data_IF_659464128985
#
_entry.id   IF_659464128985
#
_cell.length_a   1.000
_cell.length_b   1.000
_cell.length_c   1.000
_cell.angle_alpha   90.00
_cell.angle_beta   90.00
_cell.angle_gamma   90.00
#
_symmetry.space_group_name_H-M   'P 1'
#
loop_
_entity.id
_entity.type
_entity.pdbx_description
1 polymer ?
#
# COMPACT_ATOMS: atom_id res chain seq x y z
N UNK A 1 -5.56 3.69 -0.96
CA UNK A 1 -3.87 2.97 -0.71
C UNK A 1 -3.19 2.73 -1.69
N UNK A 2 -2.89 3.11 -2.59
CA UNK A 2 -2.42 2.24 -3.35
C UNK A 2 -0.33 1.62 -3.37
N UNK A 3 -0.40 0.57 -3.07
CA UNK A 3 1.10 -0.47 -2.29
C UNK A 3 1.53 -1.12 -4.00
N UNK A 4 2.65 -0.11 -3.90
CA UNK A 4 3.87 -0.79 -4.98
C UNK A 4 4.42 -2.00 -4.32
N UNK A 5 4.24 -3.38 -5.41
CA UNK A 5 4.68 -4.50 -4.52
C UNK A 5 5.62 -5.29 -5.45
N UNK A 6 5.78 -6.36 -5.07
CA UNK A 6 6.65 -7.03 -6.43
C UNK A 6 5.89 -8.87 -5.69
N UNK A 7 6.16 -9.49 -6.98
CA UNK A 7 5.64 -11.16 -6.49
C UNK A 7 6.79 -11.90 -5.96
N UNK A 8 7.99 -11.09 -6.10
CA UNK A 8 9.36 -11.96 -6.08
C UNK A 8 10.13 -11.24 -4.45
N UNK A 9 8.92 -10.41 -3.99
CA UNK A 9 9.51 -9.27 -3.28
C UNK A 9 8.91 -10.06 -1.36
N UNK A 10 10.12 -10.81 -0.66
CA UNK A 10 9.91 -11.17 0.40
C UNK A 10 9.20 -10.42 1.73
N UNK A 11 9.34 -9.24 1.85
CA UNK A 11 8.32 -8.24 2.48
C UNK A 11 7.17 -8.03 2.03
N UNK A 12 6.76 -8.38 0.85
CA UNK A 12 5.48 -7.81 0.51
C UNK A 12 4.85 -9.39 0.80
N UNK A 13 5.43 -10.33 0.11
CA UNK A 13 4.76 -11.63 0.47
C UNK A 13 3.97 -11.66 2.35
N UNK A 14 5.01 -11.27 3.05
CA UNK A 14 4.45 -11.53 4.20
C UNK A 14 3.41 -10.67 4.70
N UNK A 15 3.41 -9.25 4.17
CA UNK A 15 2.55 -8.08 4.23
C UNK A 15 1.10 -8.80 3.90
N UNK A 16 1.01 -9.63 2.56
CA UNK A 16 -0.11 -9.56 1.89
C UNK A 16 -1.71 -9.78 2.94
N UNK A 17 -1.39 -11.05 3.56
CA UNK A 17 -2.42 -11.17 4.41
C UNK A 17 -2.77 -10.13 5.34
N UNK A 18 -1.80 -9.78 5.97
CA UNK A 18 -2.34 -8.63 6.86
C UNK A 18 -3.03 -7.39 6.19
N UNK A 19 -2.38 -7.17 4.98
CA UNK A 19 -3.54 -5.99 3.84
C UNK A 19 -4.84 -6.61 3.48
N UNK A 20 -4.73 -7.80 3.34
CA UNK A 20 -6.37 -8.06 3.33
C UNK A 20 -6.97 -7.92 3.96
N UNK A 21 -6.84 -8.06 5.88
CA UNK A 21 -7.12 -8.11 7.06
C UNK A 21 -7.64 -6.34 6.80
N UNK A 22 -6.97 -5.90 6.55
CA UNK A 22 -6.85 -4.59 6.87
C UNK A 22 -7.87 -3.89 6.04
N UNK A 23 -7.70 -4.05 4.61
CA UNK A 23 -8.71 -4.00 3.94
C UNK A 23 -10.30 -4.54 4.06
N UNK A 24 -10.40 -5.23 4.32
CA UNK A 24 -11.66 -5.98 4.51
C UNK A 24 -12.21 -5.72 5.83
N UNK A 25 -11.82 -5.05 6.84
CA UNK A 25 -12.01 -4.39 8.14
C UNK A 25 -12.75 -2.97 7.76
N UNK A 26 -12.04 -2.40 6.49
CA UNK A 26 -12.11 -1.09 6.25
C UNK A 26 -13.02 -0.75 4.89
N UNK A 27 -13.65 -1.55 4.53
CA UNK A 27 -14.13 -1.92 2.95
C UNK A 27 -14.54 -0.59 2.59
N UNK A 28 -15.91 -0.08 3.63
CA UNK A 28 -16.79 0.77 3.20
C UNK A 28 -16.22 2.20 3.03
N UNK A 29 -15.34 2.28 3.14
CA UNK A 29 -14.39 3.79 2.93
C UNK A 29 -12.86 4.09 2.78
N UNK A 30 -12.40 2.25 2.01
CA UNK A 30 -11.02 2.03 1.73
C UNK A 30 -11.13 1.30 1.10
N UNK A 31 -10.01 1.89 -0.31
CA UNK A 31 -9.88 0.82 -1.62
C UNK A 31 -8.53 0.90 -1.20
N UNK A 32 -7.87 -0.64 -1.72
CA UNK A 32 -6.56 -0.95 -1.59
C UNK A 32 -6.22 -1.61 -3.44
N UNK A 33 -5.26 -0.96 -3.46
CA UNK A 33 -4.70 -1.48 -4.62
C UNK A 33 -3.41 -1.62 -4.48
N UNK A 34 -3.07 -2.53 -5.51
CA UNK A 34 -1.70 -3.46 -5.46
C UNK A 34 -1.27 -2.86 -6.69
N UNK A 35 0.12 -2.48 -7.05
CA UNK A 35 0.83 -2.13 -8.56
C UNK A 35 1.79 -3.23 -8.83
N UNK A 36 2.27 -3.70 -9.28
CA UNK A 36 3.25 -4.60 -9.39
C UNK A 36 4.78 -3.51 -10.11
N UNK A 37 5.70 -3.46 -9.51
CA UNK A 37 7.04 -2.97 -9.88
C UNK A 37 8.38 -3.75 -9.84
N UNK A 38 9.04 -3.32 -10.63
CA UNK A 38 10.06 -3.31 -11.26
C UNK A 38 10.06 -5.34 -11.39
N UNK A 39 9.10 -5.76 -12.35
CA UNK A 39 8.67 -6.99 -12.95
C UNK A 39 7.53 -6.41 -14.02
N UNK A 40 7.34 -7.55 -14.81
CA UNK A 40 6.54 -7.72 -16.05
C UNK A 40 5.92 -9.28 -15.55
N UNK A 41 4.93 -9.34 -15.51
CA UNK A 41 4.22 -10.42 -15.08
C UNK A 41 2.66 -11.09 -15.29
N UNK A 42 2.33 -12.06 -15.67
CA UNK A 42 1.15 -12.44 -15.72
C UNK A 42 0.16 -12.70 -14.93
N UNK A 43 -0.97 -12.55 -15.73
CA UNK A 43 -2.51 -12.88 -14.86
C UNK A 43 -2.01 -13.84 -13.58
N UNK A 44 -1.57 -15.02 -14.51
CA UNK A 44 -1.59 -16.08 -13.59
C UNK A 44 -0.57 -16.07 -12.43
N UNK A 45 1.00 -15.16 -12.93
CA UNK A 45 1.73 -14.94 -11.62
C UNK A 45 0.80 -14.02 -10.34
N UNK A 46 0.04 -13.50 -10.70
CA UNK A 46 -0.23 -12.97 -9.77
C UNK A 46 -1.45 -13.17 -9.31
N UNK A 47 -1.75 -14.03 -9.96
CA UNK A 47 -3.00 -15.17 -9.20
C UNK A 47 -2.62 -16.09 -8.32
N UNK A 48 -1.42 -16.57 -8.46
CA UNK A 48 -1.06 -17.70 -7.72
C UNK A 48 -0.43 -16.60 -6.36
N UNK A 49 0.69 -15.84 -7.01
CA UNK A 49 1.16 -14.77 -5.74
C UNK A 49 0.12 -14.41 -4.62
N UNK A 50 -2.05 -14.14 -5.06
CA UNK A 50 -2.80 -13.74 -4.26
C UNK A 50 -3.14 -15.19 -3.35
N UNK A 51 -3.34 -16.28 -4.11
CA UNK A 51 -3.41 -17.53 -3.29
C UNK A 51 -2.90 -17.80 -2.45
N UNK A 52 -0.99 -17.97 -2.89
CA UNK A 52 -0.21 -18.25 -1.90
C UNK A 52 -0.50 -17.43 -0.85
N UNK A 53 -0.06 -16.47 -0.78
CA UNK A 53 -0.01 -15.12 0.15
C UNK A 53 -1.27 -14.54 0.71
N UNK A 54 -2.23 -14.70 -0.02
CA UNK A 54 -3.45 -14.31 0.97
C UNK A 54 -4.13 -12.83 0.81
N UNK A 55 -3.31 -12.20 -0.45
CA UNK A 55 -3.69 -11.35 -0.94
C UNK A 55 -5.15 -10.88 -1.87
N UNK A 56 -5.89 -10.62 -1.21
CA UNK A 56 -6.91 -10.77 -2.18
C UNK A 56 -7.36 -9.36 -2.06
N UNK A 57 -7.09 -8.44 -2.13
CA UNK A 57 -7.41 -6.75 -2.37
C UNK A 57 -7.08 -6.54 -4.01
N UNK A 58 -7.46 -5.55 -4.54
CA UNK A 58 -7.27 -5.24 -6.05
C UNK A 58 -5.93 -5.75 -6.63
N UNK A 59 -5.20 -6.46 -7.35
CA UNK A 59 -3.95 -6.27 -8.10
C UNK A 59 -3.97 -6.18 -9.23
N UNK A 60 -2.93 -5.38 -9.60
CA UNK A 60 -2.70 -4.88 -11.11
C UNK A 60 -1.52 -5.32 -11.25
N UNK A 61 -1.69 -5.70 -12.98
CA UNK A 61 0.23 -5.88 -13.22
C UNK A 61 -0.05 -4.97 -14.83
N UNK A 62 -0.78 -4.42 -14.51
CA UNK A 62 -0.64 -3.43 -16.14
C UNK A 62 0.62 -3.03 -16.40
N UNK A 63 0.73 -3.14 -17.61
CA UNK A 63 1.97 -2.12 -18.44
C UNK A 63 2.00 -0.54 -17.93
N UNK A 64 1.08 -0.16 -17.41
CA UNK A 64 0.88 1.18 -16.83
C UNK A 64 1.55 1.37 -15.60
N UNK A 65 1.56 0.56 -14.75
CA UNK A 65 2.38 0.63 -13.71
C UNK A 65 3.14 1.73 -12.99
N UNK A 66 4.09 1.18 -14.25
CA UNK A 66 5.74 1.83 -13.66
C UNK A 66 5.18 3.45 -14.46
N UNK A 67 4.60 3.78 -15.01
CA UNK A 67 4.43 5.27 -15.26
C UNK A 67 3.56 6.36 -14.46
N UNK A 68 1.85 4.95 -13.60
CA UNK A 68 2.04 5.85 -12.44
C UNK A 68 2.81 6.02 -11.39
N UNK A 69 3.67 4.84 -10.76
CA UNK A 69 4.41 5.11 -9.83
C UNK A 69 5.38 6.09 -10.03
N UNK A 70 5.99 6.28 -11.48
CA UNK A 70 6.76 7.21 -11.62
C UNK A 70 6.31 8.82 -10.75
N UNK A 71 4.90 8.90 -11.51
CA UNK A 71 4.10 10.17 -11.26
C UNK A 71 3.48 10.41 -9.82
N UNK A 72 3.27 9.22 -8.86
CA UNK A 72 3.42 9.10 -7.79
C UNK A 72 4.55 9.63 -7.13
N UNK A 73 5.47 9.09 -7.34
CA UNK A 73 6.96 9.67 -6.86
C UNK A 73 6.95 11.09 -6.94
N UNK A 74 6.74 11.42 -8.14
CA UNK A 74 7.08 12.87 -8.61
C UNK A 74 5.92 13.76 -7.18
N UNK A 75 5.01 13.39 -7.53
CA UNK A 75 3.85 14.10 -6.70
C UNK A 75 4.33 14.26 -5.39
N UNK A 76 5.02 13.46 -4.64
CA UNK A 76 5.36 12.93 -3.26
C UNK A 76 6.59 14.02 -3.07
N UNK A 77 7.50 13.99 -4.12
CA UNK A 77 8.84 14.60 -4.37
C UNK A 77 10.01 13.48 -3.47
N UNK A 78 9.46 12.62 -4.16
CA UNK A 78 10.91 11.10 -4.10
C UNK A 78 11.53 10.37 -4.84
N UNK A 79 12.45 10.83 -4.96
CA UNK A 79 13.27 10.92 -6.09
C UNK A 79 13.83 9.63 -6.61
N UNK A 80 14.02 8.63 -5.55
CA UNK A 80 14.83 7.34 -5.65
C UNK A 80 13.65 6.12 -5.58
N UNK A 81 13.07 5.21 -5.46
CA UNK A 81 12.32 4.15 -4.65
C UNK A 81 13.13 3.31 -5.29
N UNK A 82 14.22 2.20 -4.00
CA UNK A 82 14.74 0.88 -4.19
C UNK A 82 14.41 0.05 -3.81
N UNK A 83 12.71 0.01 -2.69
CA UNK A 83 12.65 -0.88 -1.62
C UNK A 83 11.11 -1.32 -1.84
N UNK A 84 10.43 -2.08 -2.07
CA UNK A 84 9.43 -2.80 -1.73
C UNK A 84 9.35 -3.72 -0.46
N UNK A 85 7.54 -3.62 -0.11
CA UNK A 85 6.95 -2.88 -0.75
C UNK A 85 6.82 -1.01 -0.31
N UNK A 86 5.82 -0.18 -0.85
CA UNK A 86 6.32 0.93 -1.07
C UNK A 86 4.88 1.66 -1.15
N UNK A 87 3.82 2.26 0.35
CA UNK A 87 2.36 2.84 0.06
C UNK A 87 2.42 4.14 0.08
N UNK A 88 1.17 4.79 -0.57
CA UNK A 88 0.85 5.89 -0.82
C UNK A 88 -0.61 6.06 -0.55
N UNK A 89 -1.19 7.23 0.24
CA UNK A 89 -2.35 7.18 0.85
C UNK A 89 -2.99 8.51 0.30
N UNK A 90 -4.47 8.79 -0.64
CA UNK A 90 -5.00 9.62 -1.07
C UNK A 90 -5.87 9.58 -0.54
N UNK A 91 -7.05 10.65 -0.69
CA UNK A 91 -7.83 10.85 -0.13
C UNK A 91 -8.75 12.40 -0.89
N UNK A 92 -9.86 12.02 -1.92
CA UNK A 92 -10.31 12.85 -2.60
C UNK A 92 -8.92 13.60 -3.91
N UNK A 93 -8.29 12.31 -3.89
CA UNK A 93 -7.48 13.20 -4.57
C UNK A 93 -5.89 13.82 -4.01
N UNK A 94 -6.45 13.84 -3.02
CA UNK A 94 -4.97 14.38 -1.66
C UNK A 94 -4.10 13.23 -1.45
N UNK A 95 -3.00 13.88 -1.81
CA UNK A 95 -1.84 12.65 -0.43
C UNK A 95 -2.25 12.68 0.87
N UNK A 96 -2.01 11.56 1.84
CA UNK A 96 -2.53 12.04 3.03
C UNK A 96 -0.86 11.92 4.05
N UNK A 97 -1.13 12.22 5.26
CA UNK A 97 0.27 11.99 5.65
C UNK A 97 0.47 10.63 6.20
N UNK A 98 1.19 9.96 6.42
CA UNK A 98 1.24 8.51 7.10
C UNK A 98 2.48 8.70 8.43
N UNK A 99 2.18 8.02 9.11
CA UNK A 99 3.32 7.57 9.94
C UNK A 99 4.47 7.13 10.04
N UNK A 100 6.03 7.08 10.47
CA UNK A 100 6.57 6.90 9.76
C UNK A 100 7.30 5.41 10.96
N UNK A 101 7.49 4.78 10.26
CA UNK A 101 7.86 3.45 11.05
C UNK A 101 8.96 3.25 11.92
N UNK A 102 10.05 4.30 11.57
CA UNK A 102 11.80 4.03 12.05
C UNK A 102 11.41 5.60 12.98
N UNK A 103 10.70 6.14 12.84
CA UNK A 103 10.59 8.05 13.96
C UNK A 103 9.62 8.12 14.09
N UNK A 104 8.66 7.77 15.31
CA UNK A 104 7.25 7.77 15.82
C UNK A 104 7.23 9.64 15.60
N UNK A 105 8.14 10.35 15.78
CA UNK A 105 7.60 11.76 15.81
C UNK A 105 7.40 12.47 14.33
N UNK A 106 7.81 11.55 13.67
CA UNK A 106 8.19 11.94 12.09
C UNK A 106 6.77 11.41 11.34
N UNK A 107 6.45 12.44 10.07
CA UNK A 107 5.20 12.16 9.26
C UNK A 107 5.49 12.53 8.04
N UNK A 108 5.27 11.09 6.83
CA UNK A 108 5.26 11.56 5.47
C UNK A 108 4.72 11.30 4.43
N UNK A 109 4.79 10.68 3.59
CA UNK A 109 3.84 10.30 2.40
C UNK A 109 3.75 8.82 2.06
N UNK A 110 4.28 8.26 3.13
CA UNK A 110 4.77 7.08 2.10
C UNK A 110 5.24 6.18 3.57
N UNK A 111 4.09 4.84 3.14
CA UNK A 111 5.19 3.90 3.77
C UNK A 111 5.87 3.42 3.18
N UNK A 112 7.72 2.79 4.08
CA UNK A 112 8.57 2.17 3.20
C UNK A 112 8.48 0.86 4.41
N UNK A 113 8.54 -0.42 3.14
CA UNK A 113 9.16 -1.68 3.38
C UNK A 113 7.36 -1.94 4.18
N UNK A 114 7.08 -3.62 4.71
CA UNK A 114 6.33 -3.84 4.94
C UNK A 114 6.08 -3.06 7.13
N UNK A 115 4.79 -2.48 6.98
CA UNK A 115 4.57 -1.79 8.17
C UNK A 115 3.20 -2.83 8.95
N UNK A 116 3.36 -2.37 10.27
CA UNK A 116 2.64 -3.18 11.17
C UNK A 116 1.12 -3.04 11.00
N UNK A 117 0.03 -3.93 10.81
CA UNK A 117 -1.25 -3.25 10.84
C UNK A 117 -1.84 -2.05 11.72
N UNK A 118 -1.46 -2.03 12.79
CA UNK A 118 -2.38 -1.07 13.98
C UNK A 118 -2.00 -0.14 13.42
N UNK A 119 -0.69 0.15 12.94
CA UNK A 119 -0.29 1.94 12.34
C UNK A 119 -0.82 1.96 11.25
N UNK A 120 -1.02 1.32 10.39
CA UNK A 120 -1.85 1.48 9.11
C UNK A 120 -3.36 1.78 9.77
N UNK A 121 -3.88 0.78 10.83
CA UNK A 121 -5.45 1.31 10.99
C UNK A 121 -4.82 2.66 11.76
N UNK A 122 -4.53 2.88 12.42
CA UNK A 122 -4.37 3.97 13.11
C UNK A 122 -4.31 5.43 12.58
N UNK A 123 -3.72 5.20 11.35
CA UNK A 123 -3.39 6.28 10.32
C UNK A 123 -4.50 6.52 9.54
N UNK A 124 -5.12 5.13 8.97
CA UNK A 124 -6.57 4.62 8.32
C UNK A 124 -7.81 5.73 8.78
N UNK A 125 -7.55 5.90 10.82
CA UNK A 125 -8.60 6.39 11.63
C UNK A 125 -8.61 7.54 11.70
N UNK A 126 -7.31 8.43 11.45
CA UNK A 126 -6.99 9.67 11.49
C UNK A 126 -7.76 10.23 10.20
N UNK A 127 -7.42 9.64 9.07
CA UNK A 127 -7.86 9.98 7.69
C UNK A 127 -9.33 9.76 7.85
N UNK A 128 -9.80 9.08 8.33
CA UNK A 128 -10.90 8.53 8.01
C UNK A 128 -12.43 9.41 8.78
N UNK A 129 -11.37 10.06 10.01
CA UNK A 129 -12.08 10.77 10.98
C UNK A 129 -12.82 9.69 11.53
N UNK A 130 -12.38 8.53 11.96
CA UNK A 130 -13.19 7.77 12.66
C UNK A 130 -12.62 7.31 14.19
N UNK A 131 -11.37 8.31 14.95
CA UNK A 131 -11.10 8.45 16.29
C UNK A 131 -12.36 7.66 17.07
N UNK A 132 -13.31 8.87 16.58
CA UNK A 132 -14.31 9.42 17.43
C UNK A 132 -15.62 8.13 17.59
N UNK A 133 -15.36 7.35 16.10
CA UNK A 133 -16.02 6.47 15.89
C UNK A 133 -16.72 4.94 16.46
N UNK A 134 -14.86 5.37 16.98
CA UNK A 134 -14.66 3.30 17.91
C UNK A 134 -15.63 2.99 19.22
N UNK A 135 -16.32 4.25 19.41
CA UNK A 135 -17.11 4.25 20.53
C UNK A 135 -18.13 3.04 20.07
#
# INVERSE_FOLDING_TARGET
MLDFFGTFCAPCKQEAAHLTQLWRKNAQNFVLVGLTHFEEVSDEVVREFANTFGAYYFLSNSKQNARIIAQVLQDINYQRMEQLPFKVALKDGVYQQLSNNFDKEKKGYFYLGAVPSELMQKDLNAILGKEYAKN
#
